data_IF_640288357832
#
_entry.id   IF_640288357832
#
_cell.length_a   1.000
_cell.length_b   1.000
_cell.length_c   1.000
_cell.angle_alpha   90.00
_cell.angle_beta   90.00
_cell.angle_gamma   90.00
#
_symmetry.space_group_name_H-M   'P 1'
#
loop_
_entity.id
_entity.type
_entity.pdbx_description
1 polymer ?
#
# COMPACT_ATOMS: atom_id res chain seq x y z
N UNK A 1 -28.12 -4.05 8.73
CA UNK A 1 -26.40 -3.54 8.52
C UNK A 1 -26.38 -2.98 7.91
N UNK A 2 -26.50 -2.09 6.74
CA UNK A 2 -26.69 -1.26 6.03
C UNK A 2 -27.39 0.16 6.22
N UNK A 3 -28.06 -0.31 7.40
CA UNK A 3 -28.60 1.65 7.77
C UNK A 3 -28.08 2.05 9.13
N UNK A 4 -27.11 0.69 10.16
CA UNK A 4 -25.96 1.37 10.82
C UNK A 4 -24.89 1.91 10.51
N UNK A 5 -24.09 1.15 8.91
CA UNK A 5 -23.28 1.90 7.99
C UNK A 5 -23.60 2.85 8.26
N UNK A 6 -25.02 3.63 7.17
CA UNK A 6 -25.44 4.72 6.71
C UNK A 6 -25.30 5.87 8.04
N UNK A 7 -25.88 5.50 9.44
CA UNK A 7 -25.57 6.04 10.36
C UNK A 7 -24.18 6.49 10.84
N UNK A 8 -23.13 5.39 10.67
CA UNK A 8 -21.76 5.87 11.06
C UNK A 8 -21.22 6.82 9.54
N UNK A 9 -21.63 6.61 8.70
CA UNK A 9 -21.02 7.14 7.51
C UNK A 9 -21.70 8.92 8.18
N UNK A 10 -22.92 9.13 8.14
CA UNK A 10 -23.37 10.36 8.49
C UNK A 10 -22.67 10.85 9.76
N UNK A 11 -21.71 10.01 10.24
CA UNK A 11 -21.09 10.25 12.07
C UNK A 11 -22.81 10.75 12.59
N UNK A 12 -23.89 10.35 13.31
CA UNK A 12 -24.48 9.95 13.83
C UNK A 12 -23.90 9.04 15.29
N UNK A 13 -23.37 7.98 14.63
CA UNK A 13 -22.86 7.13 15.80
C UNK A 13 -21.41 8.14 16.58
N UNK A 14 -21.41 7.51 17.72
CA UNK A 14 -19.79 7.93 18.28
C UNK A 14 -18.83 7.06 17.70
N UNK A 15 -17.83 7.49 17.67
CA UNK A 15 -16.73 6.67 16.94
C UNK A 15 -16.21 5.65 17.93
N UNK A 16 -16.80 5.14 19.53
CA UNK A 16 -16.13 4.50 20.27
C UNK A 16 -17.47 3.12 19.75
N UNK A 17 -18.29 3.32 18.85
CA UNK A 17 -19.59 2.73 18.68
C UNK A 17 -19.23 1.87 18.16
N UNK A 18 -18.60 3.09 16.65
CA UNK A 18 -18.25 2.35 14.99
C UNK A 18 -17.15 0.94 15.07
N UNK A 19 -15.77 1.99 16.16
CA UNK A 19 -14.70 0.98 16.35
C UNK A 19 -15.00 -0.57 16.73
N UNK A 20 -16.41 -0.46 17.82
CA UNK A 20 -16.70 -1.85 18.31
C UNK A 20 -17.00 -2.80 17.30
N UNK A 21 -18.40 -2.09 16.81
CA UNK A 21 -18.76 -2.75 15.32
C UNK A 21 -17.88 -3.58 14.33
N UNK A 22 -16.95 -2.55 14.15
CA UNK A 22 -15.65 -2.54 13.38
C UNK A 22 -14.74 -3.98 13.74
N UNK A 23 -14.78 -3.78 15.02
CA UNK A 23 -13.87 -5.12 15.74
C UNK A 23 -14.70 -6.20 15.75
N UNK A 24 -16.27 -6.31 15.83
CA UNK A 24 -17.04 -7.68 15.83
C UNK A 24 -16.97 -8.03 14.19
N UNK A 25 -16.99 -6.92 12.96
CA UNK A 25 -16.82 -7.84 11.87
C UNK A 25 -15.23 -8.40 10.97
N UNK A 26 -14.19 -8.25 12.10
CA UNK A 26 -12.51 -8.57 12.21
C UNK A 26 -13.36 -9.79 12.85
N UNK A 27 -13.49 -9.89 13.76
CA UNK A 27 -13.47 -11.30 14.52
C UNK A 27 -14.45 -12.37 13.24
N UNK A 28 -15.24 -11.89 12.87
CA UNK A 28 -16.23 -12.62 12.02
C UNK A 28 -15.34 -12.85 11.01
N UNK A 29 -14.93 -11.84 9.67
CA UNK A 29 -14.16 -12.55 8.66
C UNK A 29 -12.88 -13.17 9.34
N UNK A 30 -11.77 -13.34 10.26
CA UNK A 30 -11.03 -14.28 10.77
C UNK A 30 -11.68 -15.35 10.74
N UNK A 31 -12.90 -16.31 11.44
CA UNK A 31 -13.83 -16.86 11.29
C UNK A 31 -13.66 -17.47 10.02
N UNK A 32 -14.33 -16.57 9.27
CA UNK A 32 -15.37 -16.81 7.97
C UNK A 32 -14.01 -17.32 7.31
N UNK A 33 -13.00 -16.69 6.98
CA UNK A 33 -11.61 -16.75 6.32
C UNK A 33 -10.43 -17.98 6.57
N UNK A 34 -10.45 -18.57 8.15
CA UNK A 34 -10.40 -19.96 8.93
C UNK A 34 -11.20 -20.89 8.05
N UNK A 35 -12.18 -20.93 8.39
CA UNK A 35 -13.51 -21.80 7.67
C UNK A 35 -12.97 -21.96 6.51
N UNK A 36 -12.70 -21.63 5.41
CA UNK A 36 -12.66 -21.11 4.20
C UNK A 36 -10.83 -22.19 3.74
N UNK A 37 -10.15 -22.30 4.56
CA UNK A 37 -8.76 -22.52 4.56
C UNK A 37 -9.04 -23.68 5.34
N UNK A 38 -10.23 -24.16 5.71
CA UNK A 38 -10.30 -26.08 6.06
C UNK A 38 -9.48 -26.87 5.61
N UNK A 39 -8.50 -27.61 5.93
CA UNK A 39 -7.50 -28.48 4.91
C UNK A 39 -5.90 -28.07 5.27
N UNK A 40 -5.38 -28.69 5.01
CA UNK A 40 -3.91 -28.69 4.74
C UNK A 40 -3.28 -26.56 4.88
N UNK A 41 -2.75 -26.14 5.49
CA UNK A 41 -2.06 -24.56 5.22
C UNK A 41 -1.65 -24.72 4.09
N UNK A 42 -0.96 -25.56 3.61
CA UNK A 42 -0.04 -25.37 2.45
C UNK A 42 -1.30 -25.61 1.02
N UNK A 43 -1.86 -26.65 0.88
CA UNK A 43 -3.05 -26.35 0.01
C UNK A 43 -3.82 -25.54 -0.08
N UNK A 44 -3.90 -24.15 1.03
CA UNK A 44 -4.58 -22.81 0.85
C UNK A 44 -4.13 -21.96 -0.17
N UNK A 45 -2.61 -21.44 0.27
CA UNK A 45 -1.47 -21.17 -0.16
C UNK A 45 -1.62 -21.26 -2.13
N UNK A 46 -0.93 -22.82 -1.89
CA UNK A 46 -1.47 -23.34 -3.40
C UNK A 46 -2.37 -23.06 -3.99
N UNK A 47 -3.64 -23.26 -3.69
CA UNK A 47 -4.71 -22.99 -4.38
C UNK A 47 -4.91 -21.29 -4.54
N UNK A 48 -4.50 -20.74 -4.17
CA UNK A 48 -4.29 -18.84 -4.15
C UNK A 48 -3.05 -18.42 -5.25
N UNK A 49 -2.35 -18.80 -5.26
CA UNK A 49 -1.03 -19.09 -6.14
C UNK A 49 -1.91 -19.34 -7.36
N UNK A 50 -2.73 -20.58 -7.43
CA UNK A 50 -2.95 -20.91 -8.67
C UNK A 50 -4.10 -20.07 -9.21
N UNK A 51 -5.13 -19.87 -8.37
CA UNK A 51 -5.81 -18.89 -8.96
C UNK A 51 -5.37 -17.18 -9.10
N UNK A 52 -4.09 -17.02 -8.76
CA UNK A 52 -3.84 -15.70 -8.85
C UNK A 52 -3.00 -15.74 -10.80
N UNK A 53 -2.58 -17.50 -10.90
CA UNK A 53 -1.48 -17.35 -11.88
C UNK A 53 -2.79 -17.28 -13.03
N UNK A 54 -3.97 -17.75 -13.11
CA UNK A 54 -5.43 -17.36 -14.04
C UNK A 54 -5.53 -15.84 -14.30
N UNK A 55 -5.29 -14.83 -12.96
CA UNK A 55 -6.29 -13.78 -13.32
C UNK A 55 -5.30 -13.04 -13.86
N UNK A 56 -6.13 -11.44 -14.80
CA UNK A 56 -5.08 -10.56 -15.11
C UNK A 56 -4.05 -10.05 -13.87
N UNK A 57 -3.37 -9.12 -14.52
CA UNK A 57 -2.05 -8.79 -13.57
C UNK A 57 -3.30 -7.83 -12.89
N UNK A 58 -3.94 -7.30 -13.07
CA UNK A 58 -4.87 -6.01 -12.42
C UNK A 58 -6.21 -6.31 -12.40
N UNK A 59 -7.49 -6.53 -12.12
CA UNK A 59 -8.83 -6.42 -12.30
C UNK A 59 -9.16 -5.43 -11.67
N UNK A 60 -8.55 -4.41 -11.25
CA UNK A 60 -10.36 -3.36 -10.69
C UNK A 60 -8.99 -1.84 -10.83
N UNK A 61 -8.40 -1.60 -11.68
CA UNK A 61 -7.06 -0.91 -11.38
C UNK A 61 -7.95 1.00 -11.52
N UNK A 62 -8.95 1.13 -12.79
CA UNK A 62 -10.11 2.05 -12.81
C UNK A 62 -11.11 2.79 -11.31
N UNK A 63 -10.66 1.22 -10.73
CA UNK A 63 -11.75 1.40 -9.27
C UNK A 63 -10.79 2.36 -8.28
N UNK A 64 -9.94 1.17 -8.27
CA UNK A 64 -8.45 2.05 -7.40
C UNK A 64 -8.19 3.32 -7.76
N UNK A 65 -8.20 3.54 -8.88
CA UNK A 65 -7.88 5.21 -9.20
C UNK A 65 -8.69 5.97 -8.44
N UNK A 66 -10.27 5.93 -8.88
CA UNK A 66 -11.41 6.73 -8.83
C UNK A 66 -11.31 6.36 -7.12
N UNK A 67 -11.13 5.15 -6.43
CA UNK A 67 -11.31 5.35 -4.79
C UNK A 67 -10.35 6.04 -3.98
N UNK A 68 -8.80 5.69 -4.56
CA UNK A 68 -7.77 6.66 -3.68
C UNK A 68 -7.40 7.43 -4.59
N UNK A 69 -6.96 7.74 -5.40
CA UNK A 69 -5.78 8.96 -6.37
C UNK A 69 -6.78 9.74 -7.31
N UNK A 70 -7.74 10.28 -7.55
CA UNK A 70 -8.46 10.85 -8.00
C UNK A 70 -8.62 12.48 -6.98
N UNK A 71 -8.14 11.91 -5.66
CA UNK A 71 -8.44 13.53 -5.24
C UNK A 71 -7.44 14.36 -4.94
N UNK A 72 -7.69 15.74 -5.11
CA UNK A 72 -6.33 16.47 -5.06
C UNK A 72 -5.67 16.12 -3.99
N UNK A 73 -3.74 16.33 -4.59
CA UNK A 73 -2.91 16.20 -3.57
C UNK A 73 -3.34 17.36 -2.48
N UNK A 74 -3.47 18.42 -2.30
CA UNK A 74 -3.67 18.74 -1.35
C UNK A 74 -5.00 18.31 -0.13
N UNK A 75 -5.68 17.07 -0.73
CA UNK A 75 -6.08 16.25 0.44
C UNK A 75 -5.05 15.70 1.13
N UNK A 76 -4.50 15.03 0.60
CA UNK A 76 -3.18 14.33 0.92
C UNK A 76 -1.81 15.09 1.62
N UNK A 77 -1.72 16.24 1.73
CA UNK A 77 -0.82 17.39 1.95
C UNK A 77 -1.78 17.58 3.26
N UNK A 78 -3.05 17.74 3.87
CA UNK A 78 -3.41 17.66 5.13
C UNK A 78 -3.50 16.47 5.72
N UNK A 79 -3.70 15.62 5.63
CA UNK A 79 -3.95 14.27 6.41
C UNK A 79 -2.85 13.50 6.58
N UNK A 80 -1.58 13.27 5.74
CA UNK A 80 -0.37 12.77 5.55
C UNK A 80 0.82 13.66 6.21
N UNK A 81 1.77 13.03 6.52
CA UNK A 81 3.11 13.76 6.82
C UNK A 81 3.62 14.53 5.72
N UNK A 82 4.76 15.31 6.42
CA UNK A 82 5.29 15.67 5.36
C UNK A 82 5.77 15.43 4.04
N UNK A 83 6.42 13.95 3.94
CA UNK A 83 6.74 12.93 3.32
C UNK A 83 5.54 12.68 2.09
N UNK A 84 4.74 12.67 2.69
CA UNK A 84 3.60 12.03 2.01
C UNK A 84 3.46 11.04 1.56
N UNK A 85 3.69 9.79 2.60
CA UNK A 85 3.87 8.57 2.46
C UNK A 85 2.38 7.87 3.33
N UNK A 86 1.66 7.93 1.84
CA UNK A 86 0.20 6.96 2.11
C UNK A 86 0.51 5.53 2.08
N UNK A 87 1.42 5.23 3.18
CA UNK A 87 1.92 3.90 3.80
C UNK A 87 1.95 3.59 5.15
N UNK A 88 2.04 2.56 5.88
CA UNK A 88 2.65 1.89 7.16
C UNK A 88 3.70 2.72 7.11
N UNK A 89 3.51 3.79 7.90
CA UNK A 89 5.07 4.47 9.03
C UNK A 89 5.53 3.43 10.15
N UNK A 90 7.02 3.79 10.70
CA UNK A 90 7.93 2.49 11.58
C UNK A 90 7.79 4.03 12.39
N UNK A 91 7.35 3.83 14.43
CA UNK A 91 7.27 4.82 15.08
C UNK A 91 8.15 4.00 15.94
N UNK A 92 9.55 5.32 16.25
CA UNK A 92 9.81 5.24 17.41
C UNK A 92 8.87 5.48 19.01
N UNK A 93 9.32 5.40 20.32
CA UNK A 93 8.50 5.71 21.47
C UNK A 93 7.88 7.05 21.38
N UNK A 94 8.79 8.26 20.61
CA UNK A 94 8.27 9.52 21.12
C UNK A 94 8.53 10.20 19.67
N UNK A 95 8.09 9.73 18.80
CA UNK A 95 8.27 9.89 17.34
C UNK A 95 6.74 10.81 17.01
N UNK A 96 6.74 12.06 16.11
CA UNK A 96 5.80 12.09 15.69
C UNK A 96 5.31 11.87 13.72
N UNK A 97 4.47 12.19 13.20
CA UNK A 97 4.18 11.40 12.10
C UNK A 97 5.67 11.91 10.66
N UNK A 98 5.89 12.64 10.95
CA UNK A 98 7.06 13.21 10.06
C UNK A 98 8.32 12.22 10.72
N UNK A 99 8.75 12.47 11.63
CA UNK A 99 10.01 11.56 12.48
C UNK A 99 9.32 10.02 12.07
N UNK A 100 8.60 10.03 12.46
CA UNK A 100 8.08 7.86 11.56
C UNK A 100 7.75 7.57 10.18
N UNK A 101 7.31 8.82 9.39
CA UNK A 101 7.68 8.23 8.20
C UNK A 101 9.33 8.77 7.47
N UNK A 102 9.75 9.75 8.02
CA UNK A 102 11.46 9.27 7.72
C UNK A 102 12.04 8.37 8.25
N UNK A 103 12.19 7.43 9.74
CA UNK A 103 11.97 6.19 9.94
C UNK A 103 12.13 4.97 9.21
N UNK A 104 10.82 5.27 8.54
CA UNK A 104 10.19 3.93 7.55
C UNK A 104 10.85 4.16 6.47
N UNK A 105 10.98 5.94 5.61
CA UNK A 105 11.76 5.72 4.58
C UNK A 105 12.87 5.22 4.16
N UNK A 106 13.46 5.51 5.83
CA UNK A 106 15.48 5.03 5.65
C UNK A 106 15.21 4.09 5.97
N UNK A 107 15.03 2.87 6.75
CA UNK A 107 14.64 1.43 7.02
C UNK A 107 14.08 0.84 5.71
N UNK A 108 13.23 1.47 4.80
CA UNK A 108 13.20 0.78 3.79
C UNK A 108 14.27 0.74 2.90
N UNK A 109 14.71 2.07 2.20
CA UNK A 109 16.28 2.34 1.71
C UNK A 109 17.53 1.43 2.11
N UNK A 110 17.60 0.98 3.55
CA UNK A 110 18.32 -0.01 4.30
C UNK A 110 17.95 -1.40 3.88
N UNK A 111 17.00 -1.66 4.45
CA UNK A 111 16.26 -3.62 3.99
C UNK A 111 16.36 -3.31 2.32
N UNK A 112 16.67 -2.60 1.12
CA UNK A 112 16.61 -2.36 0.02
C UNK A 112 17.93 -2.46 -0.45
N UNK A 113 18.71 -2.05 0.52
CA UNK A 113 20.28 -2.35 0.12
C UNK A 113 20.81 -1.08 -1.01
N UNK A 114 19.97 -0.23 -1.23
CA UNK A 114 19.92 1.11 -1.71
C UNK A 114 21.57 1.37 -1.21
N UNK A 115 22.44 2.03 -2.25
CA UNK A 115 23.41 3.20 -1.89
C UNK A 115 24.18 4.26 -3.48
N UNK A 116 23.99 4.97 -2.93
CA UNK A 116 24.36 5.80 -3.82
C UNK A 116 25.22 6.09 -5.23
N UNK A 117 24.20 6.18 -6.42
CA UNK A 117 24.56 5.70 -7.79
C UNK A 117 23.75 4.97 -8.28
N UNK A 118 23.06 4.17 -7.87
CA UNK A 118 22.20 3.20 -8.21
C UNK A 118 21.25 3.72 -9.07
N UNK A 119 21.01 2.38 -10.09
CA UNK A 119 19.17 2.74 -10.96
C UNK A 119 18.36 1.75 -9.90
N UNK A 120 17.20 3.00 -9.59
CA UNK A 120 16.45 2.59 -8.64
C UNK A 120 15.08 2.23 -9.62
N UNK A 121 14.37 1.57 -9.62
CA UNK A 121 13.02 1.60 -9.80
C UNK A 121 11.94 1.72 -8.95
N UNK A 122 11.09 2.49 -8.23
CA UNK A 122 10.07 2.57 -7.67
C UNK A 122 8.53 2.39 -8.68
N UNK A 123 8.12 1.14 -8.41
CA UNK A 123 6.98 0.59 -8.87
C UNK A 123 5.74 1.16 -7.69
N UNK A 124 4.92 1.66 -7.95
CA UNK A 124 3.56 1.98 -7.53
C UNK A 124 4.39 3.59 -6.97
N UNK A 125 5.03 4.30 -6.97
CA UNK A 125 5.41 5.77 -6.38
C UNK A 125 4.71 6.10 -5.69
N UNK A 126 3.56 6.22 -5.84
CA UNK A 126 2.49 6.93 -5.13
C UNK A 126 2.40 8.54 -5.57
N UNK A 127 2.80 9.36 -4.19
CA UNK A 127 2.60 10.60 -4.10
C UNK A 127 4.56 10.73 -4.35
N UNK A 128 5.44 10.00 -4.48
CA UNK A 128 6.77 9.82 -4.77
C UNK A 128 7.75 9.95 -3.39
N UNK A 129 7.30 9.51 -2.15
CA UNK A 129 7.93 9.55 -1.06
C UNK A 129 8.97 8.58 -0.80
N UNK A 130 9.00 7.89 -1.48
CA UNK A 130 10.24 6.87 -1.88
C UNK A 130 10.99 7.72 -2.39
N UNK A 131 10.97 7.86 -4.03
CA UNK A 131 11.29 8.43 -4.92
C UNK A 131 11.82 9.57 -4.69
N UNK A 132 11.19 10.66 -3.72
CA UNK A 132 11.94 11.88 -3.52
C UNK A 132 12.59 11.96 -2.52
N UNK A 133 12.64 10.88 -1.28
CA UNK A 133 13.66 10.28 0.04
C UNK A 133 14.97 10.05 -0.84
N UNK A 134 14.76 9.15 -1.87
CA UNK A 134 15.93 8.63 -2.51
C UNK A 134 17.04 10.15 -3.08
N UNK A 135 16.17 10.75 -4.29
CA UNK A 135 16.87 11.50 -4.69
C UNK A 135 17.34 12.44 -3.86
N UNK A 136 16.82 13.34 -2.46
CA UNK A 136 17.52 13.80 -1.58
C UNK A 136 18.62 13.63 -1.09
N UNK A 137 18.78 12.16 -0.45
CA UNK A 137 19.32 11.79 0.50
C UNK A 137 20.83 10.53 -0.60
N UNK A 138 20.19 10.08 -1.68
CA UNK A 138 21.28 9.88 -2.85
C UNK A 138 21.62 9.96 -4.26
N UNK A 139 22.27 11.78 -4.12
CA UNK A 139 22.33 12.53 -5.42
C UNK A 139 22.78 12.01 -6.35
N UNK A 140 23.60 10.95 -6.51
CA UNK A 140 23.88 10.11 -7.48
C UNK A 140 23.26 8.94 -8.00
N UNK A 141 22.15 9.26 -7.59
CA UNK A 141 21.15 7.74 -7.57
C UNK A 141 20.30 8.12 -9.04
N UNK A 142 19.77 7.00 -9.97
CA UNK A 142 18.72 7.94 -10.82
C UNK A 142 17.70 6.59 -10.40
N UNK A 143 16.23 7.71 -10.33
CA UNK A 143 15.04 6.53 -9.59
C UNK A 143 14.05 6.93 -10.91
N UNK A 144 13.48 6.02 -11.94
CA UNK A 144 12.26 6.03 -12.09
C UNK A 144 11.60 5.59 -11.67
N UNK A 145 10.45 6.81 -11.25
CA UNK A 145 9.17 6.51 -10.55
C UNK A 145 8.06 6.48 -11.41
N UNK A 146 7.34 5.34 -11.14
CA UNK A 146 6.12 4.80 -12.13
C UNK A 146 5.01 4.70 -11.65
N UNK A 147 3.67 5.36 -11.93
CA UNK A 147 2.59 5.70 -11.46
C UNK A 147 1.69 5.24 -12.59
N UNK A 148 0.31 5.67 -12.46
CA UNK A 148 -0.65 5.00 -13.22
C UNK A 148 -1.49 5.94 -13.23
N UNK A 149 -1.48 6.84 -12.18
CA UNK A 149 -2.45 8.57 -11.92
C UNK A 149 -1.28 9.55 -12.48
N UNK A 150 -1.93 10.07 -13.40
CA UNK A 150 -1.18 10.90 -14.06
C UNK A 150 -1.17 12.38 -12.62
N UNK A 151 -1.62 12.86 -12.08
CA UNK A 151 -1.71 13.66 -11.05
C UNK A 151 -0.78 13.32 -10.25
N UNK A 152 -0.41 11.89 -9.70
CA UNK A 152 0.35 11.97 -9.01
C UNK A 152 2.12 12.12 -9.31
N UNK A 153 2.11 11.87 -10.70
CA UNK A 153 2.92 11.98 -11.91
C UNK A 153 3.59 13.32 -11.91
N UNK A 154 2.58 14.62 -12.12
CA UNK A 154 2.77 15.69 -12.03
C UNK A 154 2.77 16.59 -10.59
N UNK A 155 3.10 15.40 -9.66
CA UNK A 155 3.11 16.38 -8.34
C UNK A 155 4.43 16.29 -8.30
N UNK A 156 4.72 14.92 -8.57
CA UNK A 156 6.52 14.96 -7.98
C UNK A 156 7.64 15.61 -9.18
N UNK A 157 6.93 15.36 -10.57
CA UNK A 157 7.81 15.96 -10.83
C UNK A 157 7.38 17.98 -10.48
N UNK A 158 6.88 18.40 -9.79
CA UNK A 158 6.32 19.47 -9.38
C UNK A 158 7.36 19.85 -8.25
N UNK A 159 7.10 18.97 -7.30
CA UNK A 159 8.19 18.87 -5.95
C UNK A 159 9.78 19.07 -6.61
N UNK A 160 9.95 18.24 -7.41
CA UNK A 160 11.89 18.01 -8.00
C UNK A 160 11.64 19.72 -8.47
N UNK A 161 10.95 19.91 -9.47
CA UNK A 161 11.10 21.34 -9.82
C UNK A 161 11.09 22.23 -8.44
N UNK A 162 11.06 22.30 -8.00
CA UNK A 162 10.98 22.73 -6.64
C UNK A 162 12.30 23.23 -5.90
N UNK A 163 12.44 21.79 -5.50
CA UNK A 163 13.94 21.40 -4.78
C UNK A 163 14.82 21.10 -5.79
N UNK A 164 15.05 21.25 -6.61
CA UNK A 164 16.05 20.94 -8.22
C UNK A 164 16.61 19.43 -8.31
N UNK A 165 16.04 18.44 -7.73
CA UNK A 165 16.33 17.37 -8.04
C UNK A 165 16.16 17.03 -9.24
N UNK A 166 17.25 16.37 -10.18
CA UNK A 166 16.91 15.96 -11.80
C UNK A 166 17.66 14.98 -11.62
N UNK A 167 17.34 14.00 -10.38
CA UNK A 167 17.76 12.79 -10.33
C UNK A 167 16.56 11.36 -10.41
N UNK A 168 15.20 12.16 -10.87
CA UNK A 168 13.79 10.97 -10.73
C UNK A 168 13.79 11.41 -12.07
N UNK A 169 13.04 10.39 -13.01
CA UNK A 169 12.20 10.42 -14.07
C UNK A 169 11.21 9.95 -13.13
N UNK A 170 9.86 10.46 -13.82
CA UNK A 170 8.71 10.06 -13.23
C UNK A 170 7.65 9.05 -15.28
N UNK A 171 7.31 8.21 -15.00
CA UNK A 171 6.60 7.70 -15.93
C UNK A 171 4.73 7.51 -15.31
N UNK A 172 4.19 7.69 -16.12
CA UNK A 172 2.61 7.00 -15.97
C UNK A 172 2.66 6.05 -16.76
N UNK A 173 2.38 4.75 -16.05
CA UNK A 173 2.05 3.85 -16.75
C UNK A 173 1.00 2.78 -16.51
N UNK A 174 0.48 1.97 -17.11
CA UNK A 174 -0.69 1.02 -16.47
C UNK A 174 0.69 -0.22 -16.16
N UNK A 175 0.85 -1.32 -15.27
CA UNK A 175 1.67 -1.97 -14.68
C UNK A 175 1.03 -3.72 -15.12
N UNK A 176 0.27 -3.02 -16.07
CA UNK A 176 -0.45 -4.44 -17.11
C UNK A 176 0.40 -4.80 -18.29
N UNK A 177 1.09 -3.34 -18.83
CA UNK A 177 1.85 -2.83 -19.97
C UNK A 177 2.86 -2.63 -19.76
N UNK A 178 3.70 -2.20 -18.76
CA UNK A 178 4.52 -1.72 -18.35
C UNK A 178 5.97 -2.01 -18.63
N UNK A 179 6.83 -2.31 -19.48
CA UNK A 179 8.57 -2.84 -19.96
C UNK A 179 9.17 -1.35 -19.72
N UNK A 180 10.23 -1.97 -18.84
CA UNK A 180 11.18 -0.09 -18.79
C UNK A 180 12.13 -0.96 -19.71
N UNK A 181 12.69 0.61 -20.60
CA UNK A 181 14.05 -0.01 -21.38
C UNK A 181 15.73 -0.13 -21.09
N UNK A 182 15.43 -0.17 -19.64
CA UNK A 182 16.80 -0.28 -19.11
C UNK A 182 16.62 -1.30 -18.28
N UNK A 183 17.59 -2.07 -17.49
CA UNK A 183 17.65 -2.88 -16.12
C UNK A 183 17.81 -1.69 -14.82
N UNK A 184 18.20 -2.42 -13.73
CA UNK A 184 17.75 -1.60 -12.46
C UNK A 184 18.63 -2.62 -11.20
N UNK A 185 19.59 -1.63 -10.45
CA UNK A 185 20.21 -2.42 -9.53
C UNK A 185 19.54 -2.79 -8.43
N UNK A 186 18.16 -1.86 -8.13
CA UNK A 186 16.72 -2.07 -6.95
C UNK A 186 15.89 -1.93 -7.70
N UNK A 187 14.94 -3.15 -7.53
CA UNK A 187 13.49 -2.13 -7.77
C UNK A 187 12.75 -2.51 -6.08
N UNK A 188 12.01 -1.54 -6.07
CA UNK A 188 11.28 -1.30 -4.97
C UNK A 188 9.66 -0.97 -5.23
N UNK A 189 9.17 -1.58 -4.53
CA UNK A 189 7.44 -1.53 -4.26
C UNK A 189 7.05 -0.68 -2.64
N UNK A 190 6.13 -0.63 -2.90
CA UNK A 190 5.39 0.33 -1.27
C UNK A 190 3.80 0.23 -1.41
N UNK A 191 3.42 -0.72 -0.82
CA UNK A 191 1.75 -0.96 -0.97
C UNK A 191 1.02 -0.84 -2.22
N UNK A 192 1.51 -1.36 -3.16
CA UNK A 192 1.17 -1.65 -4.32
C UNK A 192 0.71 -3.00 -4.80
N UNK A 193 1.33 -3.83 -4.62
CA UNK A 193 1.06 -5.06 -4.85
C UNK A 193 -0.40 -5.79 -4.80
N UNK A 194 -0.51 -5.17 -3.26
CA UNK A 194 -2.38 -5.58 -2.54
C UNK A 194 -3.09 -5.02 -3.87
N UNK A 195 -2.93 -4.04 -5.09
CA UNK A 195 -3.68 -4.07 -5.50
C UNK A 195 -3.74 -4.54 -7.02
N UNK A 196 -2.54 -5.53 -7.08
CA UNK A 196 -2.46 -6.99 -8.38
C UNK A 196 -2.99 -8.43 -7.78
N UNK A 197 -3.03 -8.96 -8.87
CA UNK A 197 -4.00 -9.96 -8.83
C UNK A 197 -2.98 -10.89 -9.08
N UNK A 198 -2.27 -10.71 -10.21
CA UNK A 198 -1.26 -11.62 -10.51
C UNK A 198 0.15 -11.26 -10.17
N UNK A 199 0.32 -11.77 -9.23
CA UNK A 199 1.86 -11.29 -8.44
C UNK A 199 3.28 -12.18 -9.28
N UNK A 200 2.94 -13.91 -9.56
CA UNK A 200 4.32 -14.68 -10.77
C UNK A 200 4.20 -13.98 -11.83
N UNK A 201 3.35 -13.19 -12.66
CA UNK A 201 3.87 -12.46 -13.94
C UNK A 201 5.05 -10.90 -13.84
N UNK A 202 4.30 -10.46 -12.37
CA UNK A 202 4.98 -9.31 -12.16
C UNK A 202 6.56 -9.76 -11.43
N UNK A 203 6.91 -10.72 -10.47
CA UNK A 203 7.74 -11.17 -10.06
C UNK A 203 8.79 -11.90 -11.31
N UNK A 204 8.05 -12.65 -12.31
CA UNK A 204 9.05 -12.76 -13.39
C UNK A 204 9.58 -11.31 -14.40
N UNK A 205 8.61 -10.71 -14.90
CA UNK A 205 8.48 -9.18 -15.23
C UNK A 205 9.96 -8.28 -14.29
N UNK A 206 9.75 -8.36 -13.20
CA UNK A 206 10.96 -8.13 -12.50
C UNK A 206 12.56 -8.65 -12.51
N UNK A 207 12.36 -9.89 -12.57
CA UNK A 207 13.59 -10.76 -12.68
C UNK A 207 14.28 -9.96 -13.95
N UNK A 208 13.27 -10.04 -14.74
CA UNK A 208 14.16 -9.37 -16.14
C UNK A 208 14.58 -8.19 -16.39
N UNK A 209 13.63 -7.36 -15.19
CA UNK A 209 14.36 -5.48 -15.42
C UNK A 209 15.77 -5.51 -14.11
N UNK A 210 16.17 -6.43 -13.51
CA UNK A 210 17.12 -6.22 -12.65
C UNK A 210 18.42 -6.57 -13.33
N UNK A 211 19.40 -5.36 -12.75
CA UNK A 211 20.84 -5.86 -13.29
C UNK A 211 21.22 -7.24 -12.35
N UNK A 212 22.24 -7.84 -13.03
CA UNK A 212 23.02 -9.28 -12.00
C UNK A 212 23.26 -8.76 -10.60
N UNK A 213 23.17 -9.23 -9.59
CA UNK A 213 23.08 -9.47 -8.72
C UNK A 213 22.01 -8.04 -8.17
N UNK A 214 21.34 -7.42 -9.09
CA UNK A 214 20.02 -6.31 -8.25
C UNK A 214 19.17 -7.28 -7.65
N UNK A 215 18.81 -6.43 -7.05
CA UNK A 215 17.80 -7.17 -5.69
C UNK A 215 15.64 -6.04 -5.84
N UNK A 216 15.12 -6.94 -5.53
CA UNK A 216 13.68 -6.68 -5.56
C UNK A 216 13.24 -6.21 -4.06
N UNK A 217 13.37 -4.96 -3.48
CA UNK A 217 12.57 -4.86 -2.11
C UNK A 217 10.49 -4.75 -2.31
N UNK A 218 10.42 -6.12 -1.41
CA UNK A 218 8.92 -5.56 -1.72
C UNK A 218 8.24 -5.27 0.13
N UNK A 219 7.49 -4.04 -0.11
CA UNK A 219 6.43 -3.87 1.49
C UNK A 219 5.53 -3.84 0.60
N UNK A 220 4.33 -4.59 1.77
CA UNK A 220 3.28 -5.10 2.05
C UNK A 220 2.46 -5.23 3.03
N UNK A 221 1.09 -4.80 3.26
CA UNK A 221 0.82 -5.44 4.35
C UNK A 221 0.43 -7.14 4.54
N UNK A 222 -0.09 -7.45 5.27
CA UNK A 222 0.01 -8.81 5.34
C UNK A 222 -0.96 -9.34 6.87
N UNK A 223 -1.51 -10.49 6.15
CA UNK A 223 -2.32 -11.36 7.19
C UNK A 223 -1.11 -12.04 7.88
N UNK A 224 -0.95 -12.89 9.02
CA UNK A 224 0.03 -13.88 9.41
C UNK A 224 0.33 -15.18 8.54
N UNK A 225 -1.17 -15.40 8.45
CA UNK A 225 -1.05 -16.94 7.85
C UNK A 225 -2.34 -17.39 6.43
N UNK A 226 -3.32 -15.90 6.34
CA UNK A 226 -4.35 -16.45 5.18
C UNK A 226 -3.61 -15.35 4.11
N UNK A 227 -4.49 -15.61 2.96
CA UNK A 227 -4.34 -14.93 1.80
C UNK A 227 -6.12 -14.79 1.68
N UNK A 228 -6.04 -13.80 1.21
CA UNK A 228 -7.62 -13.60 0.86
C UNK A 228 -7.68 -12.49 -0.02
N UNK A 229 -8.99 -12.63 -0.98
CA UNK A 229 -9.25 -11.44 -1.70
C UNK A 229 -10.54 -10.78 -0.97
N UNK A 230 -10.92 -8.97 -1.91
CA UNK A 230 -11.42 -8.16 -1.25
C UNK A 230 -12.60 -8.01 -2.28
N UNK A 231 -13.56 -8.62 -2.35
CA UNK A 231 -14.64 -8.66 -3.18
C UNK A 231 -16.04 -8.57 -2.58
N UNK A 232 -16.69 -7.45 -2.95
CA UNK A 232 -17.52 -7.56 -2.65
C UNK A 232 -19.02 -8.20 -3.03
N UNK A 233 -19.28 -8.63 -1.79
CA UNK A 233 -20.87 -9.80 -2.03
C UNK A 233 -22.10 -9.69 -1.28
N UNK A 234 -22.07 -8.20 -0.66
CA UNK A 234 -23.07 -7.58 0.10
C UNK A 234 -22.69 -7.06 1.02
N UNK A 235 -23.51 -6.22 2.10
CA UNK A 235 -23.86 -4.90 2.94
C UNK A 235 -22.13 -5.25 4.12
N UNK A 236 -21.75 -6.59 4.13
CA UNK A 236 -20.31 -6.28 5.20
C UNK A 236 -19.25 -6.16 4.39
N UNK A 237 -19.19 -6.12 3.11
CA UNK A 237 -18.02 -6.22 2.55
C UNK A 237 -17.89 -4.17 2.24
N UNK A 238 -17.96 -2.94 2.93
CA UNK A 238 -17.67 -2.01 2.89
C UNK A 238 -16.26 -1.43 2.45
N UNK A 239 -15.38 -2.01 3.00
CA UNK A 239 -13.69 -1.60 2.79
C UNK A 239 -13.86 -2.16 0.94
N UNK A 240 -14.02 -3.12 0.53
CA UNK A 240 -14.05 -3.94 -0.99
C UNK A 240 -14.69 -2.55 -1.78
N UNK A 241 -15.78 -2.23 -1.15
CA UNK A 241 -16.88 -1.45 -1.92
C UNK A 241 -16.42 -0.28 -2.11
N UNK A 242 -16.15 0.24 -1.29
CA UNK A 242 -15.58 2.18 -1.18
C UNK A 242 -14.29 2.61 -1.36
N UNK A 243 -13.01 1.30 -0.79
CA UNK A 243 -11.60 1.41 -1.20
C UNK A 243 -11.03 0.62 -1.07
N UNK A 244 -11.06 -0.91 -1.50
CA UNK A 244 -10.32 -1.81 -1.84
C UNK A 244 -10.56 -2.70 -2.59
N UNK A 245 -11.50 -2.29 -3.85
CA UNK A 245 -12.19 -3.20 -4.74
C UNK A 245 -11.25 -3.99 -5.77
N UNK A 246 -11.26 -5.24 -5.36
CA UNK A 246 -10.65 -6.17 -6.51
C UNK A 246 -9.07 -6.38 -5.90
N UNK A 247 -9.18 -6.12 -4.29
CA UNK A 247 -7.57 -5.53 -3.83
C UNK A 247 -7.08 -7.01 -2.88
N UNK A 248 -6.30 -7.57 -2.79
CA UNK A 248 -6.04 -8.85 -1.89
C UNK A 248 -5.00 -8.38 -0.15
N UNK A 249 -5.40 -9.45 0.34
CA UNK A 249 -4.66 -9.66 1.63
C UNK A 249 -3.48 -10.66 1.30
N UNK A 250 -2.21 -10.51 1.24
CA UNK A 250 -1.53 -11.47 1.11
C UNK A 250 -1.18 -12.16 2.61
N UNK A 251 -0.91 -13.70 2.67
CA UNK A 251 -0.26 -13.99 3.51
C UNK A 251 1.49 -13.68 3.73
N UNK A 252 1.94 -13.82 4.96
CA UNK A 252 3.55 -13.59 5.13
C UNK A 252 3.90 -14.56 4.51
N UNK A 253 3.25 -15.54 4.14
CA UNK A 253 4.46 -16.88 3.05
C UNK A 253 4.06 -17.02 1.85
N UNK A 254 2.97 -15.81 1.44
CA UNK A 254 2.74 -15.87 -0.20
C UNK A 254 3.87 -15.86 -1.05
N UNK A 255 4.62 -14.79 -0.77
CA UNK A 255 5.83 -14.50 -1.79
C UNK A 255 6.95 -15.66 -1.79
N UNK A 256 6.99 -16.16 -1.14
CA UNK A 256 7.51 -17.76 -1.21
C UNK A 256 7.12 -18.67 -2.14
N UNK A 257 5.93 -18.33 -2.51
CA UNK A 257 5.48 -19.31 -3.17
C UNK A 257 5.05 -18.79 -4.59
N UNK A 258 5.87 -17.76 -5.14
CA UNK A 258 5.13 -16.74 -6.36
C UNK A 258 6.11 -17.21 -7.82
N UNK A 259 7.66 -17.63 -7.49
CA UNK A 259 8.30 -17.31 -8.25
C UNK A 259 9.78 -18.12 -8.58
N UNK A 260 10.01 -18.55 -9.44
CA UNK A 260 11.29 -19.59 -9.85
C UNK A 260 12.51 -18.79 -10.29
N UNK A 261 12.19 -17.58 -10.48
CA UNK A 261 13.00 -16.46 -11.20
C UNK A 261 13.64 -15.77 -9.83
N UNK A 262 12.86 -15.22 -9.31
CA UNK A 262 12.88 -15.15 -7.47
C UNK A 262 13.47 -15.55 -6.20
N UNK A 263 14.11 -14.93 -5.69
CA UNK A 263 13.89 -15.90 -3.98
C UNK A 263 14.11 -15.25 -2.92
N UNK A 264 12.77 -15.25 -2.04
CA UNK A 264 13.26 -14.21 -0.23
C UNK A 264 14.45 -14.53 0.12
N UNK A 265 15.89 -13.52 0.24
CA UNK A 265 16.98 -13.74 0.80
C UNK A 265 16.45 -13.50 2.32
N UNK A 266 16.03 -12.24 2.47
CA UNK A 266 15.68 -11.63 3.87
C UNK A 266 13.86 -11.51 3.83
N UNK A 267 13.40 -11.34 5.37
CA UNK A 267 12.13 -11.28 5.56
C UNK A 267 11.94 -10.72 7.00
N UNK A 268 11.36 -9.32 6.97
CA UNK A 268 11.34 -8.71 8.01
C UNK A 268 9.95 -8.38 7.90
N UNK A 269 9.19 -8.73 9.49
CA UNK A 269 7.24 -8.59 9.85
C UNK A 269 8.05 -7.17 10.64
N UNK A 270 6.76 -6.28 10.51
CA UNK A 270 6.77 -4.84 11.20
C UNK A 270 5.25 -4.78 12.23
N UNK A 271 5.10 -5.14 13.02
CA UNK A 271 3.84 -5.08 13.86
C UNK A 271 2.71 -4.46 13.46
N UNK A 272 1.60 -4.79 13.03
CA UNK A 272 1.05 -4.20 13.10
C UNK A 272 0.04 -2.57 13.89
N UNK A 273 0.70 -2.85 15.03
CA UNK A 273 0.22 -1.39 15.82
C UNK A 273 1.14 -0.06 15.27
N UNK A 274 2.36 -0.07 14.58
CA UNK A 274 2.87 0.59 13.79
C UNK A 274 1.91 1.31 12.61
N UNK A 275 1.33 1.03 11.80
CA UNK A 275 0.37 0.88 11.17
C UNK A 275 -0.94 1.64 11.67
N UNK A 276 -1.67 0.85 12.59
CA UNK A 276 -2.67 1.26 13.39
C UNK A 276 -2.52 2.92 13.93
N UNK A 277 -1.06 3.04 14.08
CA UNK A 277 -0.43 4.67 14.83
C UNK A 277 -0.60 5.55 13.75
N UNK A 278 -0.44 5.20 12.75
CA UNK A 278 -0.59 5.91 11.49
C UNK A 278 -1.26 6.77 10.85
N UNK A 279 -2.34 5.38 11.22
CA UNK A 279 -3.96 5.72 10.53
C UNK A 279 -4.33 6.36 11.74
N UNK A 280 -4.48 6.03 13.16
CA UNK A 280 -4.99 7.08 14.23
C UNK A 280 -4.13 8.60 14.09
N UNK A 281 -2.66 8.91 13.37
CA UNK A 281 -2.63 9.96 12.79
C UNK A 281 -3.30 10.86 11.42
N UNK A 282 -2.89 10.23 10.71
CA UNK A 282 -4.17 10.65 9.58
C UNK A 282 -5.61 11.16 10.22
N UNK A 283 -6.38 10.06 10.70
CA UNK A 283 -7.55 10.27 11.25
C UNK A 283 -7.62 11.36 12.25
N UNK A 284 -6.51 11.81 12.99
CA UNK A 284 -6.16 13.28 13.41
C UNK A 284 -6.27 14.32 13.07
N UNK A 285 -5.31 14.15 12.09
CA UNK A 285 -5.19 15.28 10.87
C UNK A 285 -6.08 15.17 10.58
N UNK A 286 -7.33 14.68 9.44
CA UNK A 286 -8.41 14.91 8.89
C UNK A 286 -9.25 15.52 9.58
N UNK A 287 -9.78 15.41 10.85
CA UNK A 287 -10.90 15.72 11.75
C UNK A 287 -10.06 17.36 12.20
N UNK A 288 -8.72 17.63 12.45
CA UNK A 288 -8.23 18.42 12.88
C UNK A 288 -7.82 19.79 11.93
N UNK A 289 -8.11 19.30 10.01
CA UNK A 289 -8.35 20.31 9.21
C UNK A 289 -9.38 19.95 8.40
N UNK A 290 -10.84 19.41 9.22
CA UNK A 290 -12.32 19.88 8.82
C UNK A 290 -12.55 20.36 8.00
N UNK A 291 -12.48 21.64 8.54
CA UNK A 291 -12.70 22.81 7.70
C UNK A 291 -12.60 23.42 5.91
N UNK A 292 -11.15 22.49 5.96
CA UNK A 292 -10.29 22.77 4.59
C UNK A 292 -10.56 21.63 3.50
N UNK A 293 -10.76 20.63 4.06
CA UNK A 293 -10.79 19.09 3.61
C UNK A 293 -12.41 19.36 3.18
N UNK A 294 -13.50 19.50 3.83
CA UNK A 294 -14.82 19.96 3.59
C UNK A 294 -14.74 20.82 2.12
N UNK A 295 -13.64 21.73 2.31
CA UNK A 295 -14.43 22.30 0.31
C UNK A 295 -13.61 21.92 -0.01
N UNK A 296 -12.20 20.92 -0.28
CA UNK A 296 -12.10 19.80 -0.92
C UNK A 296 -12.98 18.72 -1.34
N UNK A 297 -13.18 18.49 -0.73
CA UNK A 297 -14.62 16.96 -0.67
C UNK A 297 -15.96 18.00 -1.30
N UNK A 298 -16.29 19.27 -1.50
CA UNK A 298 -17.61 19.76 -1.86
C UNK A 298 -17.44 20.06 -3.38
N UNK A 299 -15.92 20.24 -3.61
CA UNK A 299 -15.26 20.40 -4.88
C UNK A 299 -15.71 19.24 -5.33
N UNK A 300 -15.41 17.66 -4.92
CA UNK A 300 -14.83 16.95 -5.78
C UNK A 300 -16.49 15.91 -5.83
N UNK A 301 -17.21 15.73 -4.83
CA UNK A 301 -18.29 14.95 -4.42
C UNK A 301 -19.24 15.78 -4.11
N UNK A 302 -19.57 16.90 -4.46
CA UNK A 302 -20.82 17.87 -4.53
C UNK A 302 -21.47 18.04 -2.94
N UNK A 303 -22.77 17.50 -3.18
CA UNK A 303 -23.54 16.91 -1.75
C UNK A 303 -23.72 15.56 -1.22
N UNK A 304 -22.41 14.85 -1.88
CA UNK A 304 -22.13 13.97 -0.83
C UNK A 304 -20.75 14.18 -0.19
N UNK A 305 -20.37 15.30 0.00
CA UNK A 305 -18.93 16.24 0.83
C UNK A 305 -19.34 15.36 2.19
N UNK A 306 -19.79 15.69 3.16
CA UNK A 306 -20.39 15.22 4.28
C UNK A 306 -20.16 13.59 4.45
N UNK A 307 -20.85 13.03 3.86
CA UNK A 307 -20.88 11.39 3.92
C UNK A 307 -19.47 10.88 3.56
N UNK A 308 -18.85 11.63 2.54
CA UNK A 308 -17.07 10.92 2.03
C UNK A 308 -16.40 11.97 3.28
N UNK A 309 -16.44 12.32 4.11
CA UNK A 309 -16.30 12.86 4.72
C UNK A 309 -15.75 11.64 6.30
N UNK A 310 -17.21 11.47 6.35
CA UNK A 310 -17.36 10.03 7.43
C UNK A 310 -16.88 8.63 6.63
N UNK A 311 -17.08 8.40 5.65
CA UNK A 311 -16.16 7.39 5.23
C UNK A 311 -14.99 7.31 5.37
N UNK A 312 -14.13 8.69 5.01
CA UNK A 312 -12.80 8.57 5.72
C UNK A 312 -12.37 8.07 6.56
N UNK A 313 -12.86 8.64 7.78
CA UNK A 313 -12.87 8.79 9.10
C UNK A 313 -13.24 7.46 9.52
N UNK A 314 -14.33 6.53 8.74
CA UNK A 314 -14.06 5.25 8.52
C UNK A 314 -13.59 4.23 8.31
N UNK A 315 -12.86 4.46 7.02
CA UNK A 315 -11.78 3.92 6.65
C UNK A 315 -10.24 4.01 7.43
N UNK A 316 -10.27 5.40 7.98
CA UNK A 316 -8.99 5.18 8.91
C UNK A 316 -9.04 4.18 10.49
N UNK A 317 -10.48 4.26 10.83
CA UNK A 317 -11.08 4.05 11.66
C UNK A 317 -10.66 1.91 11.58
N UNK A 318 -10.97 1.28 10.47
CA UNK A 318 -11.28 0.26 10.15
C UNK A 318 -9.64 -0.34 10.06
N UNK A 319 -9.22 0.28 9.31
CA UNK A 319 -7.79 0.11 8.82
C UNK A 319 -6.75 -0.33 10.21
N UNK A 320 -7.14 1.24 11.11
CA UNK A 320 -6.68 0.98 12.56
C UNK A 320 -6.57 0.05 13.40
N UNK A 321 -8.27 -0.35 13.82
CA UNK A 321 -8.75 -1.40 14.20
C UNK A 321 -8.47 -3.15 13.57
N UNK A 322 -8.01 -3.02 12.36
CA UNK A 322 -7.52 -4.17 11.92
C UNK A 322 -5.92 -4.34 11.97
N UNK A 323 -5.22 -3.46 12.03
CA UNK A 323 -3.58 -3.43 12.13
C UNK A 323 -3.53 -3.85 13.89
N UNK A 324 -4.39 -3.24 14.70
CA UNK A 324 -3.92 -2.80 16.25
C UNK A 324 -4.68 -4.74 16.66
N UNK A 325 -5.46 -5.55 16.00
CA UNK A 325 -6.07 -6.57 16.23
C UNK A 325 -4.78 -7.52 16.99
N UNK A 326 -5.30 -8.15 18.22
CA UNK A 326 -4.10 -9.29 18.66
C UNK A 326 -2.97 -8.27 19.15
N UNK A 327 -2.80 -7.38 19.40
CA UNK A 327 -1.75 -6.47 20.03
C UNK A 327 -0.77 -5.96 18.46
N UNK A 328 -1.95 -6.11 17.22
CA UNK A 328 -0.52 -5.99 16.03
C UNK A 328 -0.21 -7.03 15.29
N UNK A 329 -0.29 -8.89 16.35
CA UNK A 329 0.68 -10.01 15.59
C UNK A 329 -0.52 -10.77 14.44
N UNK A 330 -1.70 -10.32 14.47
CA UNK A 330 -2.94 -10.67 13.04
C UNK A 330 -2.52 -10.27 12.19
N UNK A 331 -2.24 -9.17 11.85
CA UNK A 331 -2.14 -7.99 10.70
C UNK A 331 -1.36 -7.00 11.07
N UNK A 332 -0.09 -7.27 9.59
CA UNK A 332 0.91 -6.40 10.03
C UNK A 332 1.26 -5.96 8.64
N UNK A 333 2.63 -5.54 8.80
CA UNK A 333 3.53 -5.17 7.38
C UNK A 333 4.73 -6.39 7.21
N UNK A 334 4.68 -6.21 6.09
CA UNK A 334 5.84 -7.58 5.84
C UNK A 334 6.99 -6.44 4.61
N UNK A 335 8.28 -6.66 5.03
CA UNK A 335 9.14 -6.34 3.85
C UNK A 335 9.47 -7.62 3.36
N UNK A 336 10.18 -7.70 2.31
CA UNK A 336 10.58 -9.02 1.76
C UNK A 336 11.85 -8.32 1.23
N UNK A 337 13.05 -8.93 0.66
CA UNK A 337 14.36 -8.54 -0.23
C UNK A 337 13.92 -9.80 -1.33
N UNK A 338 14.35 -10.07 -2.55
CA UNK A 338 14.00 -10.69 -3.40
C UNK A 338 15.15 -10.33 -4.42
N UNK A 339 16.14 -11.92 -4.66
CA UNK A 339 16.96 -11.31 -5.35
C UNK A 339 16.47 -12.85 -6.61
N UNK A 340 17.24 -12.60 -7.80
CA UNK A 340 17.41 -13.52 -8.94
C UNK A 340 18.05 -14.54 -8.51
N UNK A 341 17.71 -15.86 -8.79
CA UNK A 341 17.85 -17.13 -8.23
C UNK A 341 19.17 -18.08 -8.98
N UNK A 342 19.10 -17.14 -10.56
CA UNK A 342 20.24 -17.38 -11.20
C UNK A 342 20.69 -16.29 -11.87
N UNK A 343 22.00 -15.26 -10.98
CA UNK A 343 22.23 -14.31 -11.43
C UNK A 343 23.28 -13.65 -12.52
N UNK A 344 23.23 -14.55 -13.13
CA UNK A 344 24.59 -15.70 -14.24
C UNK A 344 23.48 -15.55 -15.56
N UNK A 345 22.10 -15.68 -15.63
CA UNK A 345 21.18 -16.33 -16.68
C UNK A 345 20.05 -14.77 -16.71
N UNK A 346 20.12 -13.95 -16.04
CA UNK A 346 19.18 -12.47 -16.63
C UNK A 346 19.75 -11.48 -17.23
#
# INVERSE_FOLDING_TARGET
MQPVIDFAERRVLPDRIVRFGIRRLLVRRLRDERNRRAGDPADHVARFVTEMRSSRVAVAQSSANAQHYELPSEFFEKVLGPALKYSSCIWGESDDLQRAEERALRISCERAGIEDGMDVLDLGCGWGSMSLWIARHMPKCNVLAVSNSRPQGQFILDRCRAEGLRNVEVVTADMEHFAPQRRFHRVVSVEMFEHMRNWPVLFNRIASWLEPHGAFFLHVFAHRDLAYCYEDHGSGDWMARHFFTGGIMPSNDLPYHLSADLEVTRHWRVNGRHYSRTLEAWLRALDAEKASVMKIFEAVYGDDADRWFGRWRMFFMACSELFSHNNGNEWGVSHYLLEPTNPAEV
#
